data_IF_508405435589
#
_entry.id   IF_508405435589
#
_cell.length_a   1.000
_cell.length_b   1.000
_cell.length_c   1.000
_cell.angle_alpha   90.00
_cell.angle_beta   90.00
_cell.angle_gamma   90.00
#
_symmetry.space_group_name_H-M   'P 1'
#
loop_
_entity.id
_entity.type
_entity.pdbx_description
1 polymer ?
#
# COMPACT_ATOMS: atom_id res chain seq x y z
N UNK A 1 30.52 -0.31 33.67
CA UNK A 1 29.28 -1.21 32.68
C UNK A 1 28.39 -1.62 34.01
N UNK A 2 26.98 -0.99 33.64
CA UNK A 2 25.59 -1.10 34.95
C UNK A 2 25.78 -2.77 34.78
N UNK A 3 24.84 -3.43 35.57
CA UNK A 3 24.83 -4.97 35.42
C UNK A 3 23.84 -5.08 34.54
N UNK A 4 23.37 -3.92 33.71
CA UNK A 4 21.96 -4.38 32.62
C UNK A 4 22.62 -4.40 31.67
N UNK A 5 23.68 -3.47 30.91
CA UNK A 5 24.61 -3.45 30.01
C UNK A 5 24.89 -4.42 29.02
N UNK A 6 25.10 -5.77 29.88
CA UNK A 6 25.61 -7.13 29.46
C UNK A 6 24.36 -7.48 28.68
N UNK A 7 23.31 -7.60 29.12
CA UNK A 7 21.90 -8.59 29.24
C UNK A 7 21.36 -7.66 27.99
N UNK A 8 21.05 -6.33 28.06
CA UNK A 8 20.61 -5.21 26.84
C UNK A 8 21.23 -5.31 26.11
N UNK A 9 22.35 -5.87 25.14
CA UNK A 9 23.64 -5.72 24.40
C UNK A 9 22.90 -6.61 24.11
N UNK A 10 22.32 -8.07 24.61
CA UNK A 10 22.13 -9.71 24.38
C UNK A 10 20.87 -9.42 23.69
N UNK A 11 20.10 -8.32 24.16
CA UNK A 11 18.73 -8.37 23.51
C UNK A 11 18.81 -7.61 22.66
N UNK A 12 19.50 -6.53 22.00
CA UNK A 12 19.81 -6.06 21.06
C UNK A 12 20.01 -7.03 19.98
N UNK A 13 21.15 -7.63 20.33
CA UNK A 13 22.00 -8.61 19.15
C UNK A 13 21.49 -9.88 18.62
N UNK A 14 20.45 -10.10 19.69
CA UNK A 14 19.64 -11.40 19.53
C UNK A 14 18.18 -11.49 19.78
N UNK A 15 17.61 -10.81 19.20
CA UNK A 15 16.26 -10.42 18.80
C UNK A 15 15.11 -11.42 18.97
N UNK A 16 13.95 -11.22 19.59
CA UNK A 16 12.87 -12.52 19.74
C UNK A 16 12.86 -13.09 18.27
N UNK A 17 12.75 -14.83 18.08
CA UNK A 17 12.01 -14.87 16.65
C UNK A 17 10.82 -15.36 16.05
N UNK A 18 10.07 -15.20 15.14
CA UNK A 18 8.77 -15.01 14.98
C UNK A 18 7.90 -16.21 15.73
N UNK A 19 8.48 -17.27 15.41
CA UNK A 19 7.75 -18.48 16.11
C UNK A 19 8.22 -18.70 17.69
N UNK A 20 9.63 -18.06 18.21
CA UNK A 20 9.80 -18.38 19.74
C UNK A 20 8.99 -18.18 20.70
N UNK A 21 8.72 -18.87 22.06
CA UNK A 21 7.40 -17.98 22.67
C UNK A 21 8.30 -17.49 23.58
N UNK A 22 8.01 -16.55 24.08
CA UNK A 22 9.14 -15.66 25.25
C UNK A 22 9.32 -16.56 26.32
N UNK A 23 8.63 -17.54 26.94
CA UNK A 23 9.81 -18.75 27.89
C UNK A 23 10.92 -19.01 26.92
N UNK A 24 10.83 -19.39 25.96
CA UNK A 24 12.08 -19.94 25.39
C UNK A 24 13.13 -19.23 25.16
N UNK A 25 12.55 -17.54 24.50
CA UNK A 25 13.55 -16.57 24.65
C UNK A 25 13.85 -16.03 25.39
N UNK A 26 13.50 -16.23 27.27
CA UNK A 26 14.28 -15.71 28.44
C UNK A 26 15.18 -16.71 28.38
N UNK A 27 14.98 -18.06 28.29
CA UNK A 27 15.76 -19.66 28.24
C UNK A 27 17.01 -19.29 27.43
N UNK A 28 16.65 -18.84 26.40
CA UNK A 28 18.07 -18.61 25.05
C UNK A 28 19.13 -17.90 25.70
N UNK A 29 18.35 -16.39 25.91
CA UNK A 29 19.35 -14.81 26.48
C UNK A 29 19.94 -15.70 27.45
N UNK A 30 18.70 -16.50 28.43
CA UNK A 30 20.27 -16.71 30.10
C UNK A 30 21.14 -17.24 29.49
N UNK A 31 21.50 -18.21 29.09
CA UNK A 31 22.47 -18.84 28.48
C UNK A 31 23.61 -18.29 28.23
N UNK A 32 22.98 -17.13 27.13
CA UNK A 32 24.38 -16.21 26.84
C UNK A 32 24.57 -15.32 27.59
N UNK A 33 24.03 -14.48 28.61
CA UNK A 33 24.52 -13.71 29.57
C UNK A 33 25.14 -14.65 30.92
N UNK A 34 24.53 -15.87 31.43
CA UNK A 34 24.97 -16.53 32.62
C UNK A 34 24.33 -16.32 33.52
N UNK A 35 22.79 -15.86 33.23
CA UNK A 35 22.01 -15.26 34.33
C UNK A 35 20.42 -16.50 34.13
N UNK A 36 19.71 -16.00 35.48
CA UNK A 36 18.20 -17.21 35.24
C UNK A 36 17.54 -16.68 34.73
N UNK A 37 16.87 -17.40 33.73
CA UNK A 37 15.40 -16.91 33.18
C UNK A 37 14.55 -15.63 33.94
N UNK A 38 13.92 -16.03 35.35
CA UNK A 38 13.75 -14.69 35.51
C UNK A 38 14.11 -13.53 36.15
N UNK A 39 15.65 -13.42 35.74
CA UNK A 39 15.89 -12.44 35.53
C UNK A 39 16.30 -11.73 34.79
N UNK A 40 16.74 -12.68 33.41
CA UNK A 40 16.17 -12.36 32.40
C UNK A 40 14.76 -11.47 31.84
N UNK A 41 14.06 -12.07 32.54
CA UNK A 41 13.04 -11.77 32.31
C UNK A 41 11.97 -10.85 33.08
N UNK A 42 12.95 -10.37 34.09
CA UNK A 42 12.79 -8.85 34.84
C UNK A 42 14.18 -7.49 33.83
N UNK A 43 14.76 -8.24 33.49
CA UNK A 43 15.55 -6.97 32.57
C UNK A 43 14.80 -7.00 30.99
N UNK A 44 14.28 -8.09 30.54
CA UNK A 44 13.56 -8.06 29.72
C UNK A 44 12.35 -6.33 29.58
N UNK A 45 11.94 -6.60 30.73
CA UNK A 45 10.50 -5.64 30.84
C UNK A 45 11.67 -4.32 31.18
N UNK A 46 12.17 -4.13 31.73
CA UNK A 46 13.15 -2.36 31.68
C UNK A 46 13.51 -2.47 30.37
N UNK A 47 14.43 -3.18 29.69
CA UNK A 47 14.62 -3.03 28.13
C UNK A 47 13.29 -2.38 27.55
N UNK A 48 12.25 -2.95 27.57
CA UNK A 48 11.12 -2.77 26.87
C UNK A 48 10.54 -1.53 27.19
N UNK A 49 10.91 -1.07 28.59
CA UNK A 49 10.68 0.42 28.41
C UNK A 49 11.37 1.47 28.28
N UNK A 50 12.86 1.11 28.17
CA UNK A 50 13.76 2.30 27.88
C UNK A 50 13.35 1.90 26.18
N UNK A 51 12.99 1.08 25.56
CA UNK A 51 12.70 0.99 24.26
C UNK A 51 11.54 2.13 24.00
N UNK A 52 10.21 1.86 25.00
CA UNK A 52 9.64 3.06 24.41
C UNK A 52 10.03 4.65 24.78
N UNK A 53 10.50 4.88 26.01
CA UNK A 53 11.05 6.07 26.15
C UNK A 53 11.76 6.35 24.83
N UNK A 54 12.73 5.65 24.30
CA UNK A 54 13.30 6.37 23.17
C UNK A 54 12.44 6.53 21.73
N UNK A 55 11.59 5.87 22.04
CA UNK A 55 10.68 5.99 20.82
C UNK A 55 9.83 7.56 21.27
N UNK A 56 9.67 7.50 22.70
CA UNK A 56 8.64 8.73 22.95
C UNK A 56 9.29 9.95 22.99
N UNK A 57 10.61 10.13 23.50
CA UNK A 57 11.68 11.12 23.25
C UNK A 57 12.09 11.91 21.50
N UNK A 58 11.57 10.70 20.89
CA UNK A 58 12.16 10.90 19.20
C UNK A 58 10.94 11.11 18.74
N UNK A 59 9.93 11.59 19.22
CA UNK A 59 8.14 11.69 18.53
C UNK A 59 7.77 10.68 17.92
N UNK A 60 8.00 9.43 17.53
CA UNK A 60 7.76 7.94 17.26
C UNK A 60 7.31 7.32 17.66
N UNK A 61 6.08 6.79 16.63
CA UNK A 61 5.19 5.85 17.61
C UNK A 61 6.01 4.43 17.94
N UNK A 62 6.11 3.88 18.93
CA UNK A 62 7.12 2.27 19.49
C UNK A 62 7.05 1.05 18.39
N UNK A 63 5.46 0.90 18.32
CA UNK A 63 4.79 0.30 17.45
C UNK A 63 5.52 0.32 15.66
N UNK A 64 5.60 1.04 15.61
CA UNK A 64 6.30 1.58 14.42
C UNK A 64 7.81 1.14 13.97
N UNK A 65 8.27 1.51 15.01
CA UNK A 65 9.81 1.25 15.10
C UNK A 65 10.56 -0.49 15.23
N UNK A 66 11.12 -0.62 14.03
CA UNK A 66 12.10 -2.00 14.42
C UNK A 66 13.31 -2.00 14.89
N UNK A 67 13.77 -0.65 14.86
CA UNK A 67 15.12 -0.51 15.56
C UNK A 67 15.66 0.45 15.41
N UNK A 68 16.53 1.31 16.16
CA UNK A 68 16.84 2.40 15.86
C UNK A 68 18.78 2.64 16.74
N UNK A 69 18.97 4.23 16.72
CA UNK A 69 20.29 4.03 17.15
C UNK A 69 20.20 5.22 18.41
N UNK A 70 20.52 5.07 19.93
CA UNK A 70 20.12 6.21 20.19
C UNK A 70 21.68 6.94 20.74
N UNK A 71 22.37 7.92 20.29
CA UNK A 71 23.50 8.73 19.90
C UNK A 71 23.74 9.43 21.24
N UNK A 72 24.44 9.56 22.38
CA UNK A 72 24.70 10.37 23.25
C UNK A 72 25.89 11.31 23.14
N UNK A 73 26.24 12.31 23.73
CA UNK A 73 27.91 13.18 23.43
C UNK A 73 28.88 11.70 23.50
N UNK A 74 28.74 10.73 24.29
CA UNK A 74 30.25 9.77 24.63
C UNK A 74 29.39 8.52 23.71
N UNK A 75 28.11 8.37 23.95
CA UNK A 75 28.04 6.84 23.41
C UNK A 75 26.86 6.39 22.35
N UNK A 76 27.10 5.58 21.14
CA UNK A 76 26.09 5.37 20.42
C UNK A 76 25.36 3.83 20.75
N UNK A 77 24.08 3.58 21.08
CA UNK A 77 23.79 2.54 21.37
C UNK A 77 22.71 2.05 20.62
N UNK A 78 22.90 1.07 19.48
CA UNK A 78 22.13 0.11 18.84
C UNK A 78 20.73 -0.10 19.66
N UNK A 79 19.72 0.00 19.33
CA UNK A 79 18.43 -0.87 20.12
C UNK A 79 17.40 -1.78 19.08
N UNK A 80 16.97 -2.90 19.10
CA UNK A 80 15.82 -3.73 18.40
C UNK A 80 14.21 -4.15 19.50
N UNK A 81 13.13 -2.96 18.93
CA UNK A 81 11.99 -3.27 19.61
C UNK A 81 11.59 -4.87 19.34
N UNK A 82 11.39 -5.48 20.84
CA UNK A 82 10.91 -6.47 21.29
C UNK A 82 9.51 -6.78 20.70
N UNK A 83 8.62 -5.62 20.47
CA UNK A 83 7.36 -5.27 20.22
C UNK A 83 7.05 -5.09 19.04
N UNK A 84 7.95 -4.83 17.75
CA UNK A 84 7.90 -4.76 16.92
C UNK A 84 7.28 -6.36 16.02
N UNK A 85 6.02 -6.30 15.82
CA UNK A 85 5.38 -7.07 14.86
C UNK A 85 5.43 -7.41 13.66
N UNK A 86 6.52 -7.04 13.11
CA UNK A 86 6.96 -6.93 11.72
C UNK A 86 6.41 -6.54 10.81
N UNK A 87 6.59 -5.89 9.81
CA UNK A 87 6.14 -5.78 8.45
C UNK A 87 5.25 -6.69 8.21
N UNK A 88 3.89 -6.40 8.11
CA UNK A 88 2.76 -7.22 8.25
C UNK A 88 3.52 -8.00 6.88
N UNK A 89 3.31 -9.72 7.56
CA UNK A 89 3.72 -11.01 6.23
C UNK A 89 2.81 -10.35 5.00
N UNK A 90 3.59 -10.72 3.77
CA UNK A 90 2.99 -11.35 2.91
C UNK A 90 1.48 -12.12 2.64
N UNK A 91 1.97 -12.87 3.21
CA UNK A 91 0.83 -13.82 3.84
C UNK A 91 -0.62 -13.36 4.51
N UNK A 92 0.10 -12.40 5.59
CA UNK A 92 -1.02 -11.77 6.25
C UNK A 92 -1.67 -10.25 5.42
N UNK A 93 -1.01 -9.96 4.66
CA UNK A 93 -1.76 -8.91 3.54
C UNK A 93 -2.57 -9.80 2.35
N UNK A 94 -2.16 -10.91 2.39
CA UNK A 94 -2.83 -11.39 1.11
C UNK A 94 -4.22 -11.86 1.71
N UNK A 95 -4.23 -12.29 2.88
CA UNK A 95 -5.38 -13.23 3.74
C UNK A 95 -6.30 -11.75 3.95
N UNK A 96 -5.81 -11.19 4.20
CA UNK A 96 -6.85 -9.31 4.45
C UNK A 96 -7.07 -9.26 3.23
N UNK A 97 -6.52 -9.07 1.97
CA UNK A 97 -6.91 -8.85 0.79
C UNK A 97 -8.00 -9.72 0.27
N UNK A 98 -7.81 -11.23 0.21
CA UNK A 98 -8.60 -12.51 0.11
C UNK A 98 -9.92 -11.54 0.85
N UNK A 99 -9.98 -12.00 2.04
CA UNK A 99 -10.97 -11.09 3.26
C UNK A 99 -12.05 -10.37 2.91
N UNK A 100 -11.46 -8.96 2.17
CA UNK A 100 -11.50 -7.91 1.56
C UNK A 100 -12.86 -7.67 0.10
N UNK A 101 -11.85 -8.57 -0.73
CA UNK A 101 -12.64 -9.14 -2.07
C UNK A 101 -13.45 -10.36 -1.55
N UNK A 102 -13.65 -10.70 -0.60
CA UNK A 102 -14.59 -11.59 -0.25
C UNK A 102 -16.12 -11.15 0.06
N UNK A 103 -16.24 -9.66 0.93
CA UNK A 103 -17.10 -9.45 1.60
C UNK A 103 -16.93 -8.18 0.46
N UNK A 104 -16.17 -7.86 -0.80
CA UNK A 104 -16.99 -6.60 -0.93
C UNK A 104 -17.11 -7.79 -2.95
N UNK A 105 -17.64 -8.96 -2.99
CA UNK A 105 -18.18 -9.24 -3.89
C UNK A 105 -19.52 -8.89 -3.60
N UNK A 106 -19.74 -7.52 -4.95
CA UNK A 106 -21.38 -7.58 -4.91
C UNK A 106 -21.98 -7.98 -5.93
N UNK A 107 -23.26 -8.63 -5.59
CA UNK A 107 -24.17 -9.31 -6.24
C UNK A 107 -24.90 -8.29 -7.26
N UNK A 108 -24.19 -8.13 -8.16
CA UNK A 108 -24.78 -7.34 -9.58
C UNK A 108 -25.92 -8.37 -9.72
N UNK A 109 -26.98 -7.60 -10.31
CA UNK A 109 -28.41 -8.47 -10.86
C UNK A 109 -27.97 -8.44 -11.93
N UNK A 110 -29.03 -10.03 -12.13
CA UNK A 110 -28.67 -9.95 -13.81
C UNK A 110 -29.54 -9.63 -14.65
N UNK A 111 -28.28 -8.37 -15.35
CA UNK A 111 -29.30 -7.62 -16.36
C UNK A 111 -30.20 -8.32 -17.60
N UNK A 112 -30.84 -8.80 -17.60
CA UNK A 112 -31.93 -9.15 -19.61
C UNK A 112 -31.60 -8.05 -20.04
N UNK A 113 -30.85 -8.39 -20.94
CA UNK A 113 -30.93 -7.23 -22.44
C UNK A 113 -31.50 -8.08 -23.90
N UNK A 114 -32.15 -7.30 -24.67
CA UNK A 114 -32.79 -7.97 -25.66
C UNK A 114 -31.37 -7.43 -26.76
N UNK A 115 -31.02 -8.37 -27.40
CA UNK A 115 -30.00 -7.99 -28.56
C UNK A 115 -30.90 -7.42 -29.78
N UNK A 116 -30.24 -6.54 -30.26
CA UNK A 116 -31.02 -5.65 -31.29
C UNK A 116 -30.51 -6.33 -32.41
N UNK A 117 -30.97 -5.91 -33.58
CA UNK A 117 -30.20 -6.79 -35.22
C UNK A 117 -29.45 -6.03 -35.46
N UNK A 118 -29.65 -4.42 -34.85
CA UNK A 118 -28.32 -3.69 -35.93
C UNK A 118 -27.80 -3.13 -34.33
N UNK A 119 -26.93 -4.08 -33.67
CA UNK A 119 -26.47 -3.59 -32.77
C UNK A 119 -24.49 -3.04 -32.56
N UNK A 120 -24.51 -2.26 -31.81
CA UNK A 120 -23.12 -1.48 -32.01
C UNK A 120 -21.79 -2.02 -30.72
N UNK A 121 -20.90 -1.53 -31.33
CA UNK A 121 -20.05 -2.28 -30.66
C UNK A 121 -19.47 -0.52 -29.49
N UNK A 122 -19.22 -0.66 -28.72
CA UNK A 122 -18.93 0.65 -28.07
C UNK A 122 -17.10 0.16 -27.55
N UNK A 123 -16.25 1.45 -28.08
CA UNK A 123 -14.51 1.02 -27.99
C UNK A 123 -14.54 2.16 -27.00
N UNK A 124 -14.29 1.87 -25.20
CA UNK A 124 -13.86 3.00 -24.64
C UNK A 124 -12.16 2.81 -24.25
N UNK A 125 -11.73 3.40 -24.89
CA UNK A 125 -9.89 3.34 -24.79
C UNK A 125 -9.08 5.11 -23.33
N UNK A 126 -9.31 5.14 -22.38
CA UNK A 126 -9.13 6.04 -21.72
C UNK A 126 -7.04 6.00 -21.59
N UNK A 127 -6.79 5.90 -22.98
CA UNK A 127 -5.21 6.57 -22.76
C UNK A 127 -4.26 7.84 -22.16
N UNK A 128 -3.05 7.38 -21.73
CA UNK A 128 -2.32 8.50 -21.28
C UNK A 128 -2.96 9.30 -20.15
N UNK A 129 -3.48 8.53 -19.79
CA UNK A 129 -4.11 9.49 -17.75
C UNK A 129 -3.04 9.76 -16.89
N UNK A 130 -2.01 9.38 -17.03
CA UNK A 130 -0.75 9.56 -16.33
C UNK A 130 -1.01 9.83 -14.79
N UNK A 131 -2.22 8.97 -13.57
CA UNK A 131 -2.31 9.07 -12.62
C UNK A 131 -1.03 9.30 -11.48
N UNK A 132 -0.95 10.13 -10.85
CA UNK A 132 0.06 10.00 -10.13
C UNK A 132 1.19 11.38 -10.94
N UNK A 133 0.74 11.43 -11.75
CA UNK A 133 1.64 12.86 -12.75
C UNK A 133 1.32 14.42 -11.87
N UNK A 134 2.33 14.99 -11.67
CA UNK A 134 2.27 16.45 -10.79
C UNK A 134 2.73 17.68 -12.02
N UNK A 135 1.90 18.46 -12.23
CA UNK A 135 1.94 19.74 -12.90
C UNK A 135 1.49 20.72 -12.67
N UNK A 136 1.98 22.21 -12.20
CA UNK A 136 1.51 23.31 -12.05
C UNK A 136 1.79 24.21 -13.63
N UNK A 137 0.27 24.67 -13.36
CA UNK A 137 -0.03 25.55 -14.52
C UNK A 137 1.35 26.38 -15.11
N UNK A 138 2.09 27.27 -13.94
CA UNK A 138 2.87 28.28 -14.56
C UNK A 138 3.73 27.30 -15.37
N UNK A 139 4.60 26.23 -14.89
CA UNK A 139 5.46 25.53 -16.01
C UNK A 139 4.77 24.67 -16.97
N UNK A 140 3.82 24.13 -17.06
CA UNK A 140 3.17 23.29 -18.25
C UNK A 140 1.86 24.20 -18.95
N UNK A 141 1.16 25.21 -18.39
CA UNK A 141 0.10 25.75 -19.02
C UNK A 141 -1.36 25.28 -18.00
N UNK A 142 -1.30 24.33 -17.37
CA UNK A 142 -2.09 23.71 -16.66
C UNK A 142 -1.94 22.63 -15.59
N UNK A 143 -2.63 23.04 -14.44
CA UNK A 143 -2.45 22.05 -13.30
C UNK A 143 -3.04 20.73 -13.69
N UNK A 144 -2.21 19.29 -12.93
CA UNK A 144 -2.40 18.43 -13.52
C UNK A 144 -2.20 17.62 -11.88
N UNK A 145 -2.69 17.22 -11.37
CA UNK A 145 -2.63 15.59 -10.09
C UNK A 145 -3.61 14.90 -10.28
N UNK A 146 -3.24 13.85 -9.58
CA UNK A 146 -4.20 12.17 -9.24
C UNK A 146 -6.04 12.84 -9.38
N UNK A 147 -6.12 14.13 -8.66
CA UNK A 147 -7.49 13.93 -8.71
C UNK A 147 -8.21 14.77 -9.56
N UNK A 148 -7.50 15.18 -10.74
CA UNK A 148 -7.73 15.93 -11.83
C UNK A 148 -7.66 14.76 -12.97
N UNK A 149 -6.78 13.77 -12.92
CA UNK A 149 -6.84 12.32 -13.41
C UNK A 149 -7.66 11.66 -13.48
N UNK A 150 -8.40 11.44 -12.62
CA UNK A 150 -9.25 11.08 -12.08
C UNK A 150 -10.70 11.58 -12.74
N UNK A 151 -10.48 12.40 -12.26
CA UNK A 151 -11.98 13.07 -12.69
C UNK A 151 -12.18 13.37 -14.49
N UNK A 152 -11.14 13.45 -15.05
CA UNK A 152 -11.32 13.63 -16.44
C UNK A 152 -11.87 12.10 -17.24
N UNK A 153 -11.42 11.14 -16.91
CA UNK A 153 -11.79 9.91 -16.69
C UNK A 153 -12.70 9.64 -16.84
N UNK A 154 -13.53 9.95 -15.53
CA UNK A 154 -15.03 9.33 -15.40
C UNK A 154 -15.76 10.63 -16.32
N UNK A 155 -16.01 11.81 -16.18
CA UNK A 155 -15.93 12.87 -16.71
C UNK A 155 -16.16 12.51 -18.88
N UNK A 156 -14.80 12.14 -19.01
CA UNK A 156 -14.65 11.96 -20.28
C UNK A 156 -15.64 10.28 -20.53
N UNK A 157 -16.14 9.75 -19.72
CA UNK A 157 -16.69 8.03 -20.09
C UNK A 157 -17.82 8.33 -20.47
N UNK A 158 -18.31 9.59 -18.99
CA UNK A 158 -20.06 9.60 -18.96
C UNK A 158 -20.06 10.58 -20.22
N UNK A 159 -19.41 11.37 -20.56
CA UNK A 159 -19.82 12.52 -22.10
C UNK A 159 -19.57 11.32 -23.23
N UNK A 160 -18.59 9.80 -23.45
CA UNK A 160 -18.87 9.12 -24.29
C UNK A 160 -20.17 8.62 -24.06
N UNK A 161 -20.61 8.00 -22.82
CA UNK A 161 -21.97 7.52 -22.64
C UNK A 161 -23.17 8.09 -22.93
N UNK A 162 -23.11 9.69 -23.07
CA UNK A 162 -24.07 10.80 -22.90
C UNK A 162 -24.44 10.72 -24.83
N UNK A 163 -23.45 11.11 -25.29
CA UNK A 163 -22.82 11.19 -26.95
C UNK A 163 -23.64 9.50 -27.89
N UNK A 164 -23.45 8.73 -26.70
CA UNK A 164 -23.81 7.07 -27.46
C UNK A 164 -25.58 6.89 -27.36
N UNK A 165 -25.78 7.96 -26.39
CA UNK A 165 -27.50 8.12 -27.01
C UNK A 165 -28.30 7.74 -27.59
N UNK A 166 -28.99 6.94 -28.27
CA UNK A 166 -29.65 6.95 -29.76
C UNK A 166 -29.19 5.56 -30.49
N UNK A 167 -28.12 5.28 -30.09
CA UNK A 167 -27.61 3.95 -30.77
C UNK A 167 -27.97 2.60 -30.13
N UNK A 168 -27.95 1.68 -30.67
CA UNK A 168 -28.20 0.53 -29.60
C UNK A 168 -27.06 -0.21 -29.62
N UNK A 169 -26.25 0.12 -28.47
CA UNK A 169 -25.01 -0.62 -27.67
C UNK A 169 -25.59 -1.99 -27.33
N UNK A 170 -24.98 -3.11 -27.88
CA UNK A 170 -25.01 -4.29 -27.75
C UNK A 170 -24.05 -4.70 -26.50
N UNK A 171 -22.58 -3.96 -26.93
CA UNK A 171 -21.68 -4.22 -26.31
C UNK A 171 -20.78 -3.24 -25.70
N UNK A 172 -19.69 -3.21 -25.14
CA UNK A 172 -18.85 -2.12 -24.45
C UNK A 172 -17.36 -2.61 -24.96
N UNK A 173 -16.22 -2.55 -25.48
CA UNK A 173 -15.07 -3.17 -25.40
C UNK A 173 -14.31 -1.62 -24.50
N UNK A 174 -13.87 -1.98 -23.21
CA UNK A 174 -13.03 -1.50 -22.04
C UNK A 174 -11.83 -1.50 -22.28
N UNK A 175 -10.99 -0.88 -22.58
CA UNK A 175 -9.32 -1.19 -22.98
C UNK A 175 -9.19 -0.40 -21.42
N UNK A 176 -8.13 -1.15 -20.29
CA UNK A 176 -7.28 -0.90 -19.59
C UNK A 176 -5.79 -0.78 -20.13
N UNK A 177 -5.30 0.32 -19.65
CA UNK A 177 -3.65 -0.05 -19.69
C UNK A 177 -3.27 1.51 -20.28
N UNK A 178 -2.64 1.45 -21.05
CA UNK A 178 -1.95 2.39 -22.38
C UNK A 178 -1.06 4.06 -20.95
N UNK A 179 -0.13 3.61 -20.30
CA UNK A 179 0.02 4.76 -19.75
C UNK A 179 -0.79 5.23 -18.33
N UNK A 180 -1.97 4.26 -18.13
CA UNK A 180 -2.82 4.38 -16.82
C UNK A 180 -1.79 4.96 -15.11
N UNK A 181 -0.60 4.52 -15.16
CA UNK A 181 0.28 5.12 -14.13
C UNK A 181 1.56 6.23 -14.49
N UNK A 182 2.05 7.42 -14.11
CA UNK A 182 2.99 7.62 -14.75
C UNK A 182 4.72 7.29 -13.74
N UNK A 183 4.19 6.82 -13.35
CA UNK A 183 5.76 5.97 -12.93
C UNK A 183 5.75 4.58 -12.71
N UNK A 184 6.39 3.88 -13.06
CA UNK A 184 6.54 2.48 -12.99
C UNK A 184 7.05 1.98 -11.59
N UNK A 185 7.30 2.25 -10.68
CA UNK A 185 8.20 1.95 -9.50
C UNK A 185 8.37 2.82 -8.69
N UNK A 186 8.73 2.52 -7.09
CA UNK A 186 8.46 3.15 -5.80
C UNK A 186 9.36 4.45 -5.83
N UNK A 187 10.51 4.45 -6.70
CA UNK A 187 11.80 5.66 -7.07
C UNK A 187 11.54 6.55 -7.72
N UNK A 188 10.11 6.91 -8.18
CA UNK A 188 9.38 7.64 -8.93
C UNK A 188 9.92 7.81 -10.28
N UNK A 189 10.47 7.05 -10.38
CA UNK A 189 11.33 6.54 -12.34
C UNK A 189 10.08 6.44 -13.34
N UNK A 190 10.40 6.50 -14.67
CA UNK A 190 9.63 5.37 -15.89
C UNK A 190 10.74 4.23 -15.65
N UNK A 191 10.31 2.59 -16.59
CA UNK A 191 11.12 2.22 -16.47
C UNK A 191 12.14 2.29 -17.48
N UNK A 192 12.67 3.40 -18.06
CA UNK A 192 13.99 3.51 -18.38
C UNK A 192 14.41 4.48 -17.22
N UNK A 193 14.37 4.17 -16.30
CA UNK A 193 14.82 4.95 -15.07
C UNK A 193 14.54 6.66 -15.29
N UNK A 194 14.09 7.44 -16.26
CA UNK A 194 13.88 8.70 -15.94
C UNK A 194 13.04 9.51 -14.53
N UNK A 195 13.37 10.20 -13.89
CA UNK A 195 12.55 10.86 -12.40
C UNK A 195 11.64 11.09 -13.02
N UNK A 196 10.57 11.65 -12.51
CA UNK A 196 9.18 12.07 -12.86
C UNK A 196 8.53 12.95 -11.55
N UNK A 197 8.19 13.65 -11.68
CA UNK A 197 7.38 14.45 -10.67
C UNK A 197 6.14 14.02 -10.17
N UNK A 198 6.08 13.84 -8.79
CA UNK A 198 4.63 12.96 -8.85
C UNK A 198 3.20 13.53 -7.54
N UNK A 199 2.63 13.59 -8.00
CA UNK A 199 1.62 13.66 -6.44
C UNK A 199 1.07 12.31 -6.21
N UNK A 200 1.62 12.15 -4.86
CA UNK A 200 1.42 10.79 -4.11
C UNK A 200 2.36 9.81 -3.98
N UNK A 201 2.12 8.43 -3.70
CA UNK A 201 3.36 7.87 -3.21
C UNK A 201 2.32 6.38 -4.93
N UNK A 202 3.83 5.36 -5.38
CA UNK A 202 3.63 4.58 -6.26
C UNK A 202 2.09 3.58 -5.68
N UNK A 203 2.30 3.38 -4.62
CA UNK A 203 1.18 2.33 -4.61
C UNK A 203 0.11 2.93 -4.26
N UNK A 204 -0.63 4.12 -3.53
CA UNK A 204 -1.13 4.85 -3.32
C UNK A 204 -1.79 4.98 -4.69
N UNK A 205 -0.98 5.68 -5.97
CA UNK A 205 -1.54 6.18 -7.25
C UNK A 205 -2.06 4.69 -7.99
N UNK A 206 -1.21 3.15 -7.53
CA UNK A 206 -1.60 1.97 -8.34
C UNK A 206 -3.29 1.20 -7.40
N UNK A 207 -3.36 2.10 -6.68
CA UNK A 207 -4.74 1.87 -5.75
C UNK A 207 -5.97 2.72 -6.12
N UNK A 208 -5.40 4.01 -6.39
CA UNK A 208 -6.45 5.11 -7.41
C UNK A 208 -6.66 4.20 -9.05
N UNK A 209 -5.91 3.88 -9.11
CA UNK A 209 -5.94 3.26 -11.15
C UNK A 209 -6.66 2.25 -10.73
N UNK A 210 -6.49 1.18 -9.78
CA UNK A 210 -7.39 0.27 -9.46
C UNK A 210 -8.80 0.76 -9.88
N UNK A 211 -9.01 1.73 -8.62
CA UNK A 211 -10.00 2.05 -8.21
C UNK A 211 -11.09 2.94 -9.00
N UNK A 212 -10.31 3.64 -10.40
CA UNK A 212 -10.90 4.69 -11.32
C UNK A 212 -12.13 3.09 -12.68
N UNK A 213 -11.03 1.88 -12.55
CA UNK A 213 -11.30 1.28 -13.84
C UNK A 213 -12.67 0.27 -13.13
N UNK A 214 -12.64 0.08 -11.46
CA UNK A 214 -14.09 -0.18 -10.59
C UNK A 214 -14.99 0.89 -11.27
N UNK A 215 -14.74 2.26 -11.39
CA UNK A 215 -15.66 3.34 -11.04
C UNK A 215 -16.39 3.38 -12.55
N UNK A 216 -15.28 3.32 -13.33
CA UNK A 216 -15.66 2.74 -14.84
C UNK A 216 -16.53 2.02 -15.12
N UNK A 217 -16.10 0.73 -14.87
CA UNK A 217 -16.77 -0.25 -14.80
C UNK A 217 -18.24 -0.63 -14.26
N UNK A 218 -18.48 0.21 -13.07
CA UNK A 218 -19.80 0.49 -12.73
C UNK A 218 -20.93 1.15 -13.72
N UNK A 219 -20.37 2.25 -14.29
CA UNK A 219 -20.85 3.14 -14.73
C UNK A 219 -21.43 2.63 -16.56
N UNK A 220 -19.98 1.80 -16.75
CA UNK A 220 -20.68 1.10 -18.35
C UNK A 220 -21.94 -0.34 -18.18
N UNK A 221 -21.20 -1.34 -17.48
CA UNK A 221 -22.49 -2.27 -16.77
C UNK A 221 -24.08 -2.28 -16.93
N UNK A 222 -24.27 -0.40 -16.46
CA UNK A 222 -26.08 -0.21 -16.95
C UNK A 222 -25.91 -0.24 -18.33
N UNK A 223 -25.49 0.27 -19.63
CA UNK A 223 -25.18 0.35 -20.59
C UNK A 223 -25.63 -0.75 -21.57
N UNK A 224 -24.43 -1.44 -21.63
CA UNK A 224 -24.00 -3.00 -21.93
C UNK A 224 -23.58 -3.82 -21.30
N UNK A 225 -23.61 -4.85 -21.99
CA UNK A 225 -22.09 -5.78 -21.90
C UNK A 225 -21.05 -5.74 -22.11
N UNK A 226 -19.85 -5.45 -20.91
CA UNK A 226 -18.65 -5.10 -20.95
C UNK A 226 -17.83 -6.22 -20.88
N UNK A 227 -17.07 -6.30 -21.93
CA UNK A 227 -15.77 -6.65 -22.57
C UNK A 227 -14.43 -5.82 -21.99
N UNK A 228 -13.58 -5.88 -20.76
CA UNK A 228 -12.67 -5.60 -19.89
C UNK A 228 -11.66 -6.49 -20.83
N UNK A 229 -11.00 -5.52 -21.30
CA UNK A 229 -9.44 -6.06 -21.55
C UNK A 229 -8.02 -5.34 -21.03
N UNK A 230 -6.83 -5.77 -20.38
CA UNK A 230 -5.45 -5.08 -19.70
C UNK A 230 -4.45 -5.24 -20.46
#
# INVERSE_FOLDING_TARGET
MSQYDITFKAFAQNPRQLDEFRKDYYVRISKIVGKSALTIKDHFTLYKSKVNDYCEDAGVATKDVKHGWVKTKDTSLFFTNPDYEGAVSYDKIRDKLIAELKNYSPKYPIIKRNKSKDGHLLVIDPADVHIGKLCEAFETGEDYDTNIAVRRVLEGVQGIIDKSQGYNIDKILFIGGNDILHIDNPRRQTTSGTPQDTDGMWYSNFLKAKQVYVDVLEMLIPVADVHFTF
#
